data_IF_519774203831
#
_entry.id   IF_519774203831
#
_cell.length_a   1.000
_cell.length_b   1.000
_cell.length_c   1.000
_cell.angle_alpha   90.00
_cell.angle_beta   90.00
_cell.angle_gamma   90.00
#
_symmetry.space_group_name_H-M   'P 1'
#
loop_
_entity.id
_entity.type
_entity.pdbx_description
1 polymer ?
#
# COMPACT_ATOMS: atom_id res chain seq x y z
N UNK A 1 3.48 -12.05 -11.94
CA UNK A 1 3.57 -10.84 -12.01
C UNK A 1 3.76 -10.41 -10.17
N UNK A 2 5.05 -9.41 -10.06
CA UNK A 2 5.99 -9.32 -8.64
C UNK A 2 5.04 -8.63 -8.31
N UNK A 3 4.96 -7.99 -7.07
CA UNK A 3 4.74 -6.79 -6.43
C UNK A 3 6.05 -5.39 -6.80
N UNK A 4 5.27 -4.19 -7.33
CA UNK A 4 6.61 -3.80 -7.36
C UNK A 4 6.88 -2.62 -6.10
N UNK A 5 8.50 -2.50 -6.21
CA UNK A 5 8.98 -1.73 -4.61
C UNK A 5 8.12 -0.44 -4.59
N UNK A 6 8.25 0.19 -3.34
CA UNK A 6 8.22 1.57 -3.25
C UNK A 6 9.47 2.35 -3.14
N UNK A 7 9.98 3.29 -4.14
CA UNK A 7 11.00 3.95 -4.39
C UNK A 7 11.40 5.05 -3.31
N UNK A 8 10.05 5.68 -3.49
CA UNK A 8 10.25 7.09 -2.68
C UNK A 8 9.39 7.59 -1.60
N UNK A 9 9.05 7.26 -0.38
CA UNK A 9 8.11 8.14 0.45
C UNK A 9 8.36 9.37 1.30
N UNK A 10 7.43 10.36 0.93
CA UNK A 10 7.73 11.81 2.04
C UNK A 10 6.44 12.36 1.89
N UNK A 11 6.21 13.47 2.78
CA UNK A 11 4.91 13.95 3.21
C UNK A 11 4.02 14.42 1.75
N UNK A 12 3.35 13.60 1.45
CA UNK A 12 2.26 13.60 0.56
C UNK A 12 2.99 13.73 -0.97
N UNK A 13 4.20 12.64 -1.28
CA UNK A 13 4.61 12.35 -2.39
C UNK A 13 5.13 10.70 -1.93
N UNK A 14 4.38 10.11 -2.92
CA UNK A 14 5.36 8.26 -3.04
C UNK A 14 5.40 7.88 -4.58
N UNK A 15 6.78 7.26 -4.58
CA UNK A 15 7.05 6.61 -6.00
C UNK A 15 6.89 5.52 -5.78
N UNK A 16 6.71 4.86 -6.99
CA UNK A 16 6.82 3.11 -7.40
C UNK A 16 7.10 2.84 -8.03
N UNK A 17 8.61 2.01 -8.31
CA UNK A 17 9.23 1.50 -8.94
C UNK A 17 8.65 0.90 -10.29
N UNK A 18 8.94 1.44 -11.47
CA UNK A 18 8.54 0.74 -12.93
C UNK A 18 7.43 1.93 -13.40
N UNK A 19 6.32 2.56 -12.18
CA UNK A 19 5.93 3.70 -12.64
C UNK A 19 6.75 5.19 -13.20
N UNK A 20 6.37 5.70 -13.96
CA UNK A 20 6.88 7.44 -14.57
C UNK A 20 6.03 7.98 -13.30
N UNK A 21 5.25 8.08 -12.58
CA UNK A 21 3.99 8.66 -12.30
C UNK A 21 4.31 8.69 -10.40
N UNK A 22 4.58 9.83 -9.98
CA UNK A 22 4.46 10.31 -8.60
C UNK A 22 2.44 10.30 -8.22
N UNK A 23 2.20 9.30 -7.33
CA UNK A 23 0.91 9.52 -6.36
C UNK A 23 1.83 10.36 -5.06
N UNK A 24 0.77 11.31 -4.93
CA UNK A 24 0.32 11.65 -3.32
C UNK A 24 -0.13 10.21 -2.51
N UNK A 25 -0.75 10.07 -2.39
CA UNK A 25 -2.08 8.49 -1.99
C UNK A 25 -2.09 7.41 -2.89
N UNK A 26 -1.35 5.82 -2.89
CA UNK A 26 -1.38 4.91 -3.70
C UNK A 26 -1.98 3.57 -3.05
N UNK A 27 -2.20 2.66 -3.75
CA UNK A 27 -2.45 1.52 -4.00
C UNK A 27 -1.39 0.55 -4.77
N UNK A 28 -0.73 -0.54 -4.08
CA UNK A 28 0.01 -1.24 -4.89
C UNK A 28 -0.28 -2.85 -4.81
N UNK A 29 -0.37 -3.49 -5.98
CA UNK A 29 -0.42 -5.06 -6.22
C UNK A 29 0.67 -5.97 -6.84
N UNK A 30 0.89 -6.89 -6.96
CA UNK A 30 1.51 -8.08 -7.82
C UNK A 30 0.75 -7.60 -9.21
N UNK A 31 1.44 -6.53 -10.15
CA UNK A 31 2.06 -6.10 -11.34
C UNK A 31 1.15 -4.97 -11.62
N UNK A 32 1.09 -4.09 -10.71
CA UNK A 32 0.67 -2.58 -10.63
C UNK A 32 0.50 -1.47 -9.65
N UNK A 33 0.33 -0.13 -9.78
CA UNK A 33 -0.09 0.69 -9.13
C UNK A 33 -1.37 1.46 -9.29
N UNK A 34 -1.74 2.06 -8.70
CA UNK A 34 -2.82 3.22 -8.37
C UNK A 34 -2.99 4.41 -7.28
N UNK A 35 -3.14 5.71 -8.42
CA UNK A 35 -3.95 6.39 -7.27
C UNK A 35 -4.87 6.40 -5.99
N UNK A 36 -4.64 6.86 -5.14
CA UNK A 36 -5.82 6.28 -3.88
C UNK A 36 -6.61 8.30 -3.69
N UNK A 37 -7.67 8.04 -3.81
CA UNK A 37 -7.91 9.41 -3.66
C UNK A 37 -9.07 8.62 -2.51
N UNK A 38 -8.38 9.21 -0.85
CA UNK A 38 -9.01 8.93 0.43
C UNK A 38 -10.16 10.15 0.86
N UNK A 39 -10.50 11.02 0.04
CA UNK A 39 -12.03 11.78 -0.11
C UNK A 39 -13.36 10.93 -0.24
N UNK A 40 -13.29 9.77 -0.91
CA UNK A 40 -14.07 9.12 -1.85
C UNK A 40 -14.73 7.48 -0.55
N UNK A 41 -13.93 7.46 0.55
CA UNK A 41 -13.79 6.25 1.38
C UNK A 41 -13.34 6.48 2.93
N UNK A 42 -12.70 7.78 3.23
CA UNK A 42 -11.67 7.61 3.95
C UNK A 42 -10.22 7.80 4.63
N UNK A 43 -9.66 7.77 5.27
CA UNK A 43 -8.35 6.96 5.97
C UNK A 43 -8.65 5.63 7.11
N UNK A 44 -10.10 5.67 7.21
CA UNK A 44 -10.21 4.78 8.78
C UNK A 44 -10.21 3.24 8.30
N UNK A 45 -9.57 2.71 9.09
CA UNK A 45 -9.57 0.76 8.77
C UNK A 45 -10.87 0.74 9.84
N UNK A 46 -11.98 0.44 9.03
CA UNK A 46 -13.31 -0.15 10.52
C UNK A 46 -12.84 -1.92 10.37
N UNK A 47 -12.82 -2.38 11.51
CA UNK A 47 -12.80 -3.74 11.97
C UNK A 47 -13.51 -4.55 10.73
N UNK A 48 -14.74 -3.94 10.26
CA UNK A 48 -15.96 -5.15 9.22
C UNK A 48 -14.67 -5.17 7.97
N UNK A 49 -13.55 -4.08 7.65
CA UNK A 49 -13.00 -4.08 6.20
C UNK A 49 -11.65 -5.48 6.74
N UNK A 50 -11.06 -5.07 7.66
CA UNK A 50 -10.19 -6.22 8.41
C UNK A 50 -11.13 -8.08 8.01
N UNK A 51 -12.10 -7.93 8.98
CA UNK A 51 -12.99 -8.95 9.01
C UNK A 51 -13.14 -9.70 7.40
N UNK A 52 -13.29 -8.62 6.61
CA UNK A 52 -13.69 -9.17 4.98
C UNK A 52 -12.30 -10.04 4.41
N UNK A 53 -10.77 -8.99 4.69
CA UNK A 53 -10.07 -9.33 4.13
C UNK A 53 -9.11 -10.46 4.91
N UNK A 54 -9.53 -10.82 6.38
CA UNK A 54 -9.21 -12.45 6.45
C UNK A 54 -10.20 -13.41 6.60
N UNK A 55 -11.30 -13.05 5.87
CA UNK A 55 -12.18 -13.86 6.00
C UNK A 55 -12.34 -14.41 4.25
N UNK A 56 -11.50 -13.49 3.06
CA UNK A 56 -10.82 -13.82 1.80
C UNK A 56 -9.78 -14.20 2.21
N UNK A 57 -9.02 -15.03 3.09
CA UNK A 57 -7.73 -15.76 3.00
C UNK A 57 -6.70 -14.58 3.01
N UNK A 58 -6.73 -13.61 3.70
CA UNK A 58 -5.55 -12.71 3.46
C UNK A 58 -4.98 -12.26 4.45
N UNK A 59 -3.77 -11.92 4.81
CA UNK A 59 -3.04 -11.91 6.01
C UNK A 59 -3.31 -10.20 5.62
N UNK A 60 -4.01 -9.70 7.05
CA UNK A 60 -3.78 -7.93 6.79
C UNK A 60 -3.17 -7.56 8.44
N UNK A 61 -2.10 -6.62 7.94
CA UNK A 61 -1.38 -5.63 8.87
C UNK A 61 -1.32 -4.16 8.31
N UNK A 62 -2.06 -3.77 9.70
CA UNK A 62 -2.51 -1.94 9.31
C UNK A 62 -0.98 -1.79 10.45
N UNK A 63 -0.44 -0.71 9.88
CA UNK A 63 0.58 -0.06 10.20
C UNK A 63 0.93 1.71 10.44
N UNK A 64 1.53 2.16 10.67
CA UNK A 64 1.94 3.83 10.23
C UNK A 64 2.31 3.23 9.00
N UNK A 65 2.24 4.70 8.31
CA UNK A 65 2.96 4.23 6.65
C UNK A 65 4.18 4.33 6.59
N UNK A 66 5.08 4.72 7.04
CA UNK A 66 6.57 4.30 7.30
C UNK A 66 6.99 3.10 7.44
N UNK A 67 6.50 2.71 8.57
CA UNK A 67 6.49 0.85 9.08
C UNK A 67 5.55 0.39 7.74
N UNK A 68 4.74 0.47 7.52
CA UNK A 68 4.18 -0.12 6.39
C UNK A 68 4.69 0.12 5.22
N UNK A 69 5.62 1.06 4.64
CA UNK A 69 6.40 0.80 3.71
C UNK A 69 7.34 0.02 3.75
N UNK A 70 8.00 0.35 4.67
CA UNK A 70 9.19 -0.38 5.23
C UNK A 70 9.00 -2.43 5.29
N UNK A 71 8.11 -2.65 5.81
CA UNK A 71 7.38 -3.73 6.22
C UNK A 71 6.85 -4.36 4.90
N UNK A 72 6.22 -3.55 3.63
CA UNK A 72 6.19 -4.00 2.36
C UNK A 72 7.24 -3.99 1.49
N UNK A 73 7.88 -3.29 1.28
CA UNK A 73 9.15 -3.96 0.47
C UNK A 73 10.28 -4.90 1.38
N UNK A 74 10.31 -4.95 2.32
CA UNK A 74 11.18 -6.28 3.32
C UNK A 74 9.75 -7.76 2.57
N UNK A 75 9.05 -7.99 2.53
CA UNK A 75 7.88 -8.68 1.54
C UNK A 75 8.26 -8.81 -0.25
N UNK A 76 8.16 -7.36 -0.58
CA UNK A 76 8.56 -7.46 -2.05
C UNK A 76 9.72 -8.50 -2.54
N UNK A 77 11.11 -8.14 -1.53
CA UNK A 77 12.30 -8.42 -1.73
C UNK A 77 12.34 -9.82 -1.02
N UNK A 78 11.43 -10.45 -0.58
CA UNK A 78 11.26 -11.92 -0.35
C UNK A 78 10.81 -12.76 -1.16
N UNK A 79 9.90 -12.10 -2.50
CA UNK A 79 8.94 -12.63 -3.37
C UNK A 79 7.54 -12.85 -3.23
N UNK A 80 7.22 -12.12 -2.00
CA UNK A 80 6.08 -12.64 -1.44
C UNK A 80 5.09 -11.65 -2.41
N UNK A 81 3.79 -12.19 -2.84
CA UNK A 81 2.64 -11.48 -3.32
C UNK A 81 2.17 -10.77 -2.40
N UNK A 82 2.05 -9.27 -2.04
CA UNK A 82 2.12 -7.95 -1.36
C UNK A 82 1.24 -7.45 -1.76
N UNK A 83 0.21 -6.90 -1.31
CA UNK A 83 -0.69 -5.67 -2.01
C UNK A 83 -0.77 -4.45 -0.48
N UNK A 84 -0.69 -3.40 -1.16
CA UNK A 84 -1.37 -2.37 0.33
C UNK A 84 -1.96 -0.96 -0.45
N UNK A 85 -1.86 -0.04 0.48
CA UNK A 85 -3.14 0.89 0.23
C UNK A 85 -2.00 1.64 1.30
N UNK A 86 -1.40 2.66 0.74
CA UNK A 86 -0.64 4.10 1.39
C UNK A 86 -1.37 5.21 1.47
N UNK A 87 -1.40 6.28 3.04
CA UNK A 87 -1.63 7.53 2.91
C UNK A 87 -0.64 8.26 2.97
N UNK A 88 0.11 9.34 2.64
CA UNK A 88 1.28 10.31 2.68
C UNK A 88 1.09 10.83 3.59
N UNK A 89 -0.15 11.35 4.19
CA UNK A 89 -0.24 12.84 4.92
C UNK A 89 -1.26 12.04 6.11
N UNK A 90 -1.10 13.27 7.02
CA UNK A 90 -1.77 12.96 8.17
C UNK A 90 -3.17 14.44 8.40
#
# INVERSE_FOLDING_TARGET
MTSPEIDCLSWGLMKVKGCSSSYKDCKVWPGGSRTWDWRETGTNVPPSTLDYVERAGVSVTVLQTEKAVAEYNRLVRQGAKVGGVFHSTC
#
